data_IF_899255934117
#
_entry.id   IF_899255934117
#
_cell.length_a   1.000
_cell.length_b   1.000
_cell.length_c   1.000
_cell.angle_alpha   90.00
_cell.angle_beta   90.00
_cell.angle_gamma   90.00
#
_symmetry.space_group_name_H-M   'P 1'
#
loop_
_entity.id
_entity.type
_entity.pdbx_description
1 polymer ?
#
# COMPACT_ATOMS: atom_id res chain seq x y z
N UNK A 1 16.56 -21.04 -14.50
CA UNK A 1 16.21 -19.88 -14.31
C UNK A 1 15.70 -19.63 -12.85
N UNK A 2 16.92 -19.18 -12.07
CA UNK A 2 16.90 -19.04 -10.63
C UNK A 2 15.60 -17.56 -9.75
N UNK A 3 14.94 -18.74 -9.25
CA UNK A 3 13.70 -18.46 -8.24
C UNK A 3 14.49 -16.83 -7.23
N UNK A 4 16.02 -17.03 -7.17
CA UNK A 4 16.59 -16.00 -6.13
C UNK A 4 16.28 -14.64 -6.85
N UNK A 5 15.59 -14.27 -7.50
CA UNK A 5 15.37 -12.91 -7.86
C UNK A 5 13.95 -12.16 -7.71
N UNK A 6 13.42 -12.84 -7.46
CA UNK A 6 12.33 -12.32 -7.08
C UNK A 6 12.25 -11.97 -5.57
N UNK A 7 12.23 -10.74 -4.94
CA UNK A 7 12.26 -10.11 -3.55
C UNK A 7 10.87 -9.92 -3.37
N UNK A 8 10.33 -11.46 -2.98
CA UNK A 8 8.47 -11.29 -2.64
C UNK A 8 8.43 -11.68 -1.22
N UNK A 9 8.50 -10.66 -0.49
CA UNK A 9 7.96 -10.33 0.64
C UNK A 9 6.78 -10.85 0.87
N UNK A 10 5.79 -12.02 1.48
CA UNK A 10 4.87 -12.06 1.82
C UNK A 10 4.34 -11.42 3.15
N UNK A 11 2.98 -10.21 3.12
CA UNK A 11 2.86 -9.92 4.86
C UNK A 11 1.11 -10.98 4.82
N UNK A 12 1.51 -11.25 5.45
CA UNK A 12 -0.46 -11.78 5.88
C UNK A 12 -1.23 -11.16 6.67
N UNK A 13 -1.94 -10.46 6.49
CA UNK A 13 -3.56 -9.81 7.12
C UNK A 13 -4.53 -10.31 7.72
N UNK A 14 -4.73 -10.23 8.84
CA UNK A 14 -5.59 -10.77 9.47
C UNK A 14 -6.77 -9.83 9.60
N UNK A 15 -8.53 -10.42 9.24
CA UNK A 15 -9.75 -9.35 9.85
C UNK A 15 -10.46 -10.57 10.14
N UNK A 16 -11.42 -10.32 11.20
CA UNK A 16 -12.12 -11.14 12.00
C UNK A 16 -13.65 -10.91 11.11
N UNK A 17 -14.30 -11.76 10.90
CA UNK A 17 -15.65 -12.27 10.76
C UNK A 17 -16.18 -13.70 10.76
N UNK A 18 -16.54 -14.40 11.88
CA UNK A 18 -17.72 -15.33 11.74
C UNK A 18 -17.75 -16.45 11.08
N UNK A 19 -16.48 -16.70 10.84
CA UNK A 19 -16.53 -18.43 9.94
C UNK A 19 -14.99 -17.61 9.27
N UNK A 20 -13.90 -19.23 9.59
CA UNK A 20 -12.73 -19.23 9.45
C UNK A 20 -12.17 -18.15 8.73
N UNK A 21 -11.57 -17.91 9.33
CA UNK A 21 -10.43 -16.47 9.35
C UNK A 21 -9.32 -17.12 8.63
N UNK A 22 -9.21 -17.58 7.33
CA UNK A 22 -8.52 -17.65 6.02
C UNK A 22 -7.50 -16.34 5.94
N UNK A 23 -6.43 -16.34 6.03
CA UNK A 23 -5.09 -14.85 5.69
C UNK A 23 -5.81 -14.90 4.75
N UNK A 24 -5.22 -13.07 4.26
CA UNK A 24 -5.36 -13.07 2.94
C UNK A 24 -4.13 -12.80 2.55
N UNK A 25 -3.77 -12.86 0.80
CA UNK A 25 -2.56 -12.92 0.63
C UNK A 25 -2.12 -11.34 -0.21
N UNK A 26 -1.54 -10.61 0.69
CA UNK A 26 -1.02 -9.62 0.41
C UNK A 26 0.49 -9.64 -0.75
N UNK A 27 0.51 -9.53 -1.81
CA UNK A 27 1.89 -9.32 -2.67
C UNK A 27 2.28 -8.51 -2.95
N UNK A 28 3.27 -8.14 -3.06
CA UNK A 28 4.15 -7.53 -3.74
C UNK A 28 4.11 -6.84 -5.34
N UNK A 29 4.07 -6.05 -5.78
CA UNK A 29 4.12 -5.73 -7.36
C UNK A 29 5.13 -4.72 -7.45
N UNK A 30 6.29 -4.53 -7.83
CA UNK A 30 7.42 -3.67 -8.35
C UNK A 30 7.75 -3.16 -9.29
N UNK A 31 6.82 -3.39 -10.18
CA UNK A 31 6.62 -3.03 -12.09
C UNK A 31 5.15 -4.60 -11.87
N UNK A 32 5.19 -3.63 -13.36
CA UNK A 32 3.50 -3.74 -14.43
C UNK A 32 3.21 -5.34 -14.41
N UNK A 33 4.43 -6.08 -14.46
CA UNK A 33 4.57 -7.64 -15.12
C UNK A 33 4.47 -8.30 -13.47
N UNK A 34 4.81 -8.45 -12.29
CA UNK A 34 4.65 -8.44 -11.28
C UNK A 34 3.26 -8.44 -10.22
N UNK A 35 3.11 -7.12 -11.03
CA UNK A 35 1.29 -7.08 -10.61
C UNK A 35 0.42 -7.71 -11.50
N UNK A 36 0.74 -7.97 -12.71
CA UNK A 36 0.28 -9.16 -13.66
C UNK A 36 0.28 -10.50 -13.06
N UNK A 37 1.25 -11.03 -13.16
CA UNK A 37 1.55 -12.22 -12.26
C UNK A 37 0.63 -12.48 -10.46
N UNK A 38 0.81 -11.27 -9.74
CA UNK A 38 0.26 -11.67 -8.54
C UNK A 38 -1.12 -11.22 -8.63
N UNK A 39 -1.96 -10.73 -9.59
CA UNK A 39 -3.47 -11.16 -10.02
C UNK A 39 -4.04 -12.16 -10.55
N UNK A 40 -3.39 -12.84 -11.01
CA UNK A 40 -3.01 -13.95 -11.93
C UNK A 40 -3.17 -15.25 -10.89
N UNK A 41 -2.48 -15.02 -10.32
CA UNK A 41 -1.81 -15.95 -9.09
C UNK A 41 -2.37 -15.65 -7.67
N UNK A 42 -3.98 -15.27 -7.67
CA UNK A 42 -4.83 -15.26 -6.36
C UNK A 42 -4.21 -14.52 -5.39
N UNK A 43 -3.81 -13.29 -5.51
CA UNK A 43 -3.57 -12.36 -4.59
C UNK A 43 -4.64 -11.77 -4.37
N UNK A 44 -5.27 -11.48 -2.68
CA UNK A 44 -6.64 -10.99 -2.48
C UNK A 44 -5.98 -9.44 -2.21
N UNK A 45 -4.86 -9.02 -2.15
CA UNK A 45 -4.62 -8.07 -2.06
C UNK A 45 -3.30 -7.89 -2.81
N UNK A 46 -2.91 -6.16 -3.49
CA UNK A 46 -1.20 -6.05 -4.46
C UNK A 46 -0.86 -5.05 -3.80
N UNK A 47 -0.09 -4.81 -3.11
CA UNK A 47 0.75 -3.21 -2.97
C UNK A 47 1.71 -3.17 -4.09
N UNK A 48 2.18 -1.39 -4.22
CA UNK A 48 2.87 -1.17 -5.39
C UNK A 48 3.29 0.36 -4.52
N UNK A 49 4.59 0.60 -5.28
CA UNK A 49 4.79 2.15 -4.38
C UNK A 49 4.82 3.10 -6.40
N UNK A 50 4.67 4.38 -5.95
CA UNK A 50 4.48 5.32 -7.05
C UNK A 50 6.26 5.79 -7.15
N UNK A 51 6.32 6.66 -8.11
CA UNK A 51 8.00 7.01 -8.12
C UNK A 51 8.16 8.04 -7.17
N UNK A 52 6.97 8.63 -6.14
CA UNK A 52 6.89 9.39 -4.96
C UNK A 52 6.87 8.71 -4.02
N UNK A 53 7.41 8.94 -3.12
CA UNK A 53 7.36 8.88 -1.48
C UNK A 53 7.03 7.45 -0.84
N UNK A 54 7.86 6.56 -2.02
CA UNK A 54 7.93 5.16 -1.38
C UNK A 54 9.34 4.95 -1.30
N UNK A 55 9.79 4.02 -0.64
CA UNK A 55 11.12 3.37 0.13
C UNK A 55 11.92 2.85 -0.14
N UNK A 56 11.40 2.05 -1.47
CA UNK A 56 11.85 0.80 -2.73
C UNK A 56 12.41 1.71 -4.04
N UNK A 57 13.37 2.91 -4.40
CA UNK A 57 13.93 3.92 -4.79
C UNK A 57 14.37 2.64 -6.28
N UNK A 58 14.76 1.56 -5.87
CA UNK A 58 15.16 0.42 -7.16
C UNK A 58 14.48 -0.09 -7.83
N UNK A 59 13.30 -0.34 -7.55
CA UNK A 59 11.62 -0.90 -8.19
C UNK A 59 11.65 0.55 -9.17
N UNK A 60 11.15 -0.17 -10.55
CA UNK A 60 10.61 0.49 -11.37
C UNK A 60 9.73 1.36 -11.14
N UNK A 61 8.59 0.96 -10.20
CA UNK A 61 7.79 1.84 -9.36
C UNK A 61 6.54 2.30 -10.60
N UNK A 62 5.47 3.20 -10.15
CA UNK A 62 4.34 3.51 -10.84
C UNK A 62 4.35 4.82 -10.74
N UNK A 63 4.03 5.06 -12.25
CA UNK A 63 3.49 6.49 -12.47
C UNK A 63 2.07 6.87 -11.85
N UNK A 64 1.82 8.31 -11.17
CA UNK A 64 0.67 8.19 -10.82
C UNK A 64 -0.67 7.55 -11.89
N UNK A 65 -0.38 7.68 -13.01
CA UNK A 65 -1.75 7.46 -14.02
C UNK A 65 -1.28 5.72 -14.40
N UNK A 66 0.11 4.70 -14.29
CA UNK A 66 -0.02 3.83 -13.98
C UNK A 66 -0.78 3.07 -12.61
N UNK A 67 -0.63 3.74 -11.39
CA UNK A 67 -1.54 3.33 -10.57
C UNK A 67 -3.20 3.24 -10.61
N UNK A 68 -3.59 4.34 -11.41
CA UNK A 68 -4.73 4.38 -11.69
C UNK A 68 -5.46 3.08 -12.90
N UNK A 69 -4.58 2.70 -13.08
CA UNK A 69 -4.43 1.55 -14.28
C UNK A 69 -4.65 0.09 -13.78
N UNK A 70 -3.68 0.45 -13.03
CA UNK A 70 -3.20 -1.15 -11.74
C UNK A 70 -4.43 -1.18 -11.24
N UNK A 71 -5.09 0.14 -10.26
CA UNK A 71 -6.39 -0.26 -9.93
C UNK A 71 -7.54 -0.35 -10.24
N UNK A 72 -7.99 -0.05 -12.08
CA UNK A 72 -8.68 -0.78 -12.97
C UNK A 72 -9.05 -2.10 -12.96
N UNK A 73 -7.35 -2.51 -13.09
CA UNK A 73 -7.15 -3.55 -13.40
C UNK A 73 -7.81 -4.71 -12.49
N UNK A 74 -6.95 -4.59 -11.01
CA UNK A 74 -6.84 -5.15 -9.93
C UNK A 74 -8.39 -5.55 -9.63
N UNK A 75 -9.42 -4.40 -9.41
CA UNK A 75 -10.65 -4.65 -8.91
C UNK A 75 -11.47 -5.20 -10.24
N UNK A 76 -11.52 -5.11 -11.47
CA UNK A 76 -12.22 -5.86 -12.39
C UNK A 76 -12.03 -7.30 -12.18
N UNK A 77 -10.86 -8.04 -11.32
CA UNK A 77 -10.34 -9.10 -10.56
C UNK A 77 -10.81 -9.76 -9.67
N UNK A 78 -11.31 -8.44 -8.93
CA UNK A 78 -11.61 -8.45 -7.27
C UNK A 78 -10.59 -8.60 -6.18
N UNK A 79 -9.35 -7.84 -6.68
CA UNK A 79 -8.41 -8.04 -5.70
C UNK A 79 -8.03 -6.21 -5.14
N UNK A 80 -7.98 -6.17 -4.43
CA UNK A 80 -7.54 -4.71 -3.32
C UNK A 80 -6.22 -4.00 -3.60
N UNK A 81 -5.83 -2.62 -4.06
CA UNK A 81 -5.10 -2.18 -4.12
C UNK A 81 -4.32 -1.25 -3.08
N UNK A 82 -3.04 -1.76 -2.30
CA UNK A 82 -2.68 -0.80 -1.36
C UNK A 82 -1.35 -0.01 -1.88
N UNK A 83 -1.12 1.76 -1.84
CA UNK A 83 -0.24 1.94 -2.25
C UNK A 83 0.89 2.26 -0.94
N UNK A 84 2.17 2.19 -1.25
CA UNK A 84 3.12 2.46 -0.42
C UNK A 84 3.55 3.67 -0.39
N UNK A 85 3.42 4.34 1.15
CA UNK A 85 3.60 6.04 1.03
C UNK A 85 4.23 5.92 2.59
N UNK A 86 5.69 5.36 2.40
CA UNK A 86 6.43 5.06 3.31
C UNK A 86 7.88 5.72 3.82
N UNK A 87 7.84 6.83 2.76
CA UNK A 87 9.29 7.87 3.61
C UNK A 87 8.82 8.44 4.51
N UNK A 88 10.14 9.36 5.15
CA UNK A 88 9.38 10.46 6.05
C UNK A 88 9.36 11.76 4.94
N UNK A 89 8.75 12.38 5.15
CA UNK A 89 8.01 13.70 4.83
C UNK A 89 8.63 14.77 5.05
N UNK A 90 9.21 15.96 4.59
CA UNK A 90 9.97 16.97 4.39
C UNK A 90 8.88 18.41 4.99
N UNK A 91 8.86 19.17 5.45
CA UNK A 91 7.97 20.30 5.64
C UNK A 91 7.43 20.83 4.09
N UNK A 92 8.51 21.30 2.95
CA UNK A 92 8.40 21.50 2.11
C UNK A 92 7.69 20.80 1.21
N UNK A 93 7.34 19.66 1.66
CA UNK A 93 7.04 18.17 0.55
C UNK A 93 5.42 18.16 1.07
N UNK A 94 5.18 18.98 2.16
CA UNK A 94 3.80 18.59 2.66
C UNK A 94 2.69 18.81 2.10
N UNK A 95 2.70 20.15 1.40
CA UNK A 95 1.20 19.85 0.34
C UNK A 95 1.41 18.71 -1.43
N UNK A 96 2.61 18.98 -1.19
CA UNK A 96 2.72 17.61 -2.54
C UNK A 96 2.23 16.07 -1.88
N UNK A 97 2.50 16.01 -0.68
CA UNK A 97 2.22 14.51 0.13
C UNK A 97 0.63 14.57 0.02
N UNK A 98 0.42 15.63 0.35
CA UNK A 98 -1.35 15.74 0.97
C UNK A 98 -2.10 15.34 -0.76
N UNK A 99 -1.62 16.17 -2.01
CA UNK A 99 -2.30 16.74 -3.28
C UNK A 99 -1.99 14.77 -3.53
N UNK A 100 -0.81 14.10 -3.38
CA UNK A 100 -0.80 12.83 -3.53
C UNK A 100 -1.75 11.51 -3.36
N UNK A 101 -2.04 11.97 -1.55
CA UNK A 101 -2.88 11.20 -0.92
C UNK A 101 -4.55 11.38 -1.52
N UNK A 102 -4.83 12.44 -1.80
CA UNK A 102 -5.78 12.62 -2.59
C UNK A 102 -6.16 12.04 -4.00
N UNK A 103 -5.12 12.54 -4.46
CA UNK A 103 -4.48 11.36 -6.27
C UNK A 103 -5.38 10.08 -5.83
N UNK A 104 -4.63 9.36 -4.58
CA UNK A 104 -4.50 8.06 -4.93
C UNK A 104 -6.17 7.94 -4.08
N UNK A 105 -6.40 8.44 -3.46
CA UNK A 105 -8.12 8.56 -2.59
C UNK A 105 -8.73 8.83 -3.86
N UNK A 106 -8.74 9.04 -5.13
CA UNK A 106 -9.75 9.84 -6.29
C UNK A 106 -9.55 8.65 -6.98
N UNK A 107 -8.63 7.95 -7.82
CA UNK A 107 -8.46 6.97 -8.46
C UNK A 107 -9.05 5.71 -7.48
N UNK A 108 -9.67 5.68 -6.29
CA UNK A 108 -10.49 4.22 -5.38
C UNK A 108 -8.85 3.67 -5.08
N UNK A 109 -8.02 4.03 -4.63
CA UNK A 109 -7.12 2.93 -3.90
C UNK A 109 -7.68 2.89 -2.38
N UNK A 110 -6.99 0.93 -1.99
CA UNK A 110 -8.24 0.39 -0.93
C UNK A 110 -7.80 0.67 0.15
N UNK A 111 -5.85 1.51 0.19
CA UNK A 111 -5.43 1.56 1.50
C UNK A 111 -4.23 2.16 0.99
N UNK A 112 -3.40 2.96 2.10
CA UNK A 112 -2.06 3.82 2.01
C UNK A 112 -1.42 3.16 3.22
N UNK A 113 -0.24 2.33 3.08
CA UNK A 113 1.29 1.60 3.71
C UNK A 113 2.08 3.02 4.07
N UNK A 114 1.54 3.37 5.76
CA UNK A 114 2.45 4.83 5.57
C UNK A 114 3.41 4.82 6.72
N UNK A 115 4.44 5.40 7.05
CA UNK A 115 5.49 5.31 7.96
C UNK A 115 5.72 7.02 8.78
N UNK A 116 5.46 8.07 8.27
CA UNK A 116 5.13 9.65 8.87
C UNK A 116 4.10 9.36 9.17
N UNK A 117 4.22 10.01 10.81
CA UNK A 117 2.89 10.54 11.29
C UNK A 117 1.93 11.95 10.23
N UNK A 118 3.32 12.76 9.92
CA UNK A 118 2.45 13.63 8.53
C UNK A 118 1.33 12.93 7.66
N UNK A 119 1.66 11.60 7.13
CA UNK A 119 0.77 10.68 6.36
C UNK A 119 -0.46 10.61 7.05
N UNK A 120 -0.17 10.39 8.12
CA UNK A 120 -1.43 9.74 9.14
C UNK A 120 -2.18 10.74 9.10
N UNK A 121 -1.81 12.12 9.51
CA UNK A 121 -2.85 13.31 9.48
C UNK A 121 -3.30 13.80 8.40
N UNK A 122 -2.43 13.54 7.45
CA UNK A 122 -3.00 14.13 6.01
C UNK A 122 -3.79 13.33 5.21
N UNK A 123 -3.99 11.49 5.29
CA UNK A 123 -4.82 10.55 4.89
C UNK A 123 -5.93 10.67 5.68
N UNK A 124 -6.37 11.11 6.95
CA UNK A 124 -7.39 11.68 7.53
C UNK A 124 -8.30 12.78 6.73
N UNK A 125 -8.26 13.85 5.90
CA UNK A 125 -8.57 14.52 4.77
C UNK A 125 -9.58 13.98 3.97
N UNK A 126 -9.20 12.97 2.82
CA UNK A 126 -9.63 12.33 2.04
C UNK A 126 -10.65 11.44 2.80
N UNK A 127 -11.77 11.15 3.11
CA UNK A 127 -12.86 10.51 3.95
C UNK A 127 -12.81 9.30 3.37
N UNK A 128 -12.58 8.41 4.19
CA UNK A 128 -12.79 6.75 3.55
C UNK A 128 -11.47 6.44 3.29
N UNK A 129 -10.48 6.98 3.08
CA UNK A 129 -8.92 6.47 2.69
C UNK A 129 -8.55 5.53 3.69
N UNK A 130 -7.83 4.39 3.66
CA UNK A 130 -7.48 3.37 4.58
C UNK A 130 -6.56 3.36 4.78
N UNK A 131 -5.80 3.79 5.96
CA UNK A 131 -4.66 4.04 6.24
C UNK A 131 -3.94 2.58 7.31
N UNK A 132 -2.72 1.93 6.48
CA UNK A 132 -2.24 0.83 7.05
C UNK A 132 -1.03 1.20 7.96
N UNK A 133 -0.46 1.19 8.99
CA UNK A 133 1.26 0.99 9.68
C UNK A 133 2.24 0.22 8.60
N UNK A 134 3.12 1.06 8.08
CA UNK A 134 3.91 -0.15 7.77
C UNK A 134 4.86 -0.42 8.74
N UNK A 135 5.92 -1.70 8.70
CA UNK A 135 6.61 -2.31 9.34
C UNK A 135 7.72 -0.96 10.17
N UNK A 136 7.75 0.16 9.25
CA UNK A 136 8.99 0.70 9.56
C UNK A 136 8.71 2.37 10.27
N UNK A 137 7.14 2.18 10.59
CA UNK A 137 6.84 2.44 11.93
C UNK A 137 7.31 2.25 13.36
N UNK A 138 8.01 0.93 13.50
CA UNK A 138 8.61 0.63 14.34
C UNK A 138 7.60 0.06 16.12
N UNK A 139 6.30 -0.25 15.52
CA UNK A 139 5.20 -0.58 16.51
C UNK A 139 6.11 -1.93 16.92
N UNK A 140 6.25 -1.71 18.29
CA UNK A 140 6.97 -3.45 18.80
C UNK A 140 5.93 -3.28 20.43
N UNK A 141 5.40 -2.28 21.18
CA UNK A 141 4.34 -2.14 22.02
C UNK A 141 2.79 -2.25 22.01
N UNK A 142 2.13 -2.73 22.96
CA UNK A 142 0.96 -2.91 22.86
C UNK A 142 0.66 -1.15 22.91
N UNK A 143 1.18 -0.12 23.73
CA UNK A 143 0.90 1.24 23.69
C UNK A 143 1.25 1.71 22.11
N UNK A 144 2.10 0.82 21.84
CA UNK A 144 2.24 1.91 20.18
C UNK A 144 1.14 1.65 19.25
N UNK A 145 0.32 -0.21 19.35
CA UNK A 145 -0.75 -0.70 18.59
C UNK A 145 -2.02 0.15 18.77
N UNK A 146 -2.26 0.47 19.85
CA UNK A 146 -3.05 1.14 20.56
C UNK A 146 -3.25 2.88 20.03
N UNK A 147 -2.02 3.61 19.60
CA UNK A 147 -1.90 4.80 18.78
C UNK A 147 -2.38 4.64 17.92
N UNK A 148 -2.02 3.50 16.96
CA UNK A 148 -2.49 3.94 15.26
C UNK A 148 -3.51 3.03 15.11
N UNK A 149 -4.41 2.52 16.60
CA UNK A 149 -6.07 1.91 15.94
C UNK A 149 -7.14 2.57 16.04
N UNK A 150 -6.62 3.92 16.32
CA UNK A 150 -7.66 5.08 16.34
C UNK A 150 -7.70 5.66 14.71
#
# INVERSE_FOLDING_TARGET
MELSKLGVFFLFLFTETGGSMRPKILAPAGDWKSLLVAVECGADIVYLGGKHFNARQYAENFTLEEIGEAVKLAHRRGVEVYVAVNTLVFDEEMEEAAGYLEALHNMKVDAVIFQDLAILELGKRPRGLKLVASTQTTTHSLDGVRFFEK
#
